data_IF_709142921140
#
_entry.id   IF_709142921140
#
_cell.length_a   1.000
_cell.length_b   1.000
_cell.length_c   1.000
_cell.angle_alpha   90.00
_cell.angle_beta   90.00
_cell.angle_gamma   90.00
#
_symmetry.space_group_name_H-M   'P 1'
#
loop_
_entity.id
_entity.type
_entity.pdbx_description
1 polymer ?
#
# COMPACT_ATOMS: atom_id res chain seq x y z
N UNK A 1 3.81 -7.57 12.42
CA UNK A 1 4.15 -7.71 10.72
C UNK A 1 5.11 -9.53 11.09
N UNK A 2 6.11 -9.47 11.61
CA UNK A 2 7.14 -10.11 11.58
C UNK A 2 5.95 -11.40 12.37
N UNK A 3 5.62 -11.77 13.24
CA UNK A 3 4.83 -12.61 14.33
C UNK A 3 3.88 -13.17 12.64
N UNK A 4 3.38 -12.47 12.08
CA UNK A 4 1.88 -12.82 11.67
C UNK A 4 2.65 -13.98 10.53
N UNK A 5 3.65 -13.04 9.38
CA UNK A 5 4.43 -13.73 8.32
C UNK A 5 4.53 -15.17 8.86
N UNK A 6 5.73 -15.13 9.97
CA UNK A 6 6.22 -16.09 10.30
C UNK A 6 5.15 -17.32 10.64
N UNK A 7 4.33 -17.29 11.22
CA UNK A 7 3.02 -18.13 11.05
C UNK A 7 2.51 -18.19 10.21
N UNK A 8 2.20 -17.29 9.12
CA UNK A 8 1.81 -18.10 7.67
C UNK A 8 2.47 -18.86 6.98
N UNK A 9 4.13 -18.68 7.02
CA UNK A 9 5.30 -19.74 6.69
C UNK A 9 4.98 -20.59 7.15
N UNK A 10 4.82 -20.94 8.46
CA UNK A 10 4.53 -22.12 9.58
C UNK A 10 3.63 -23.00 9.14
N UNK A 11 2.91 -22.70 8.78
CA UNK A 11 1.10 -23.29 8.45
C UNK A 11 1.63 -23.53 6.73
N UNK A 12 2.30 -22.40 6.25
CA UNK A 12 2.85 -22.80 4.63
C UNK A 12 3.65 -24.32 4.08
N UNK A 13 4.58 -24.26 5.37
CA UNK A 13 5.77 -25.50 5.51
C UNK A 13 4.30 -26.84 5.81
N UNK A 14 3.62 -26.47 6.68
CA UNK A 14 2.86 -27.51 7.00
C UNK A 14 2.09 -27.85 6.11
N UNK A 15 1.64 -26.99 5.05
CA UNK A 15 0.62 -27.63 4.02
C UNK A 15 1.46 -28.89 3.31
N UNK A 16 2.62 -28.69 3.13
CA UNK A 16 3.35 -29.57 2.28
C UNK A 16 4.07 -30.63 2.60
N UNK A 17 3.43 -30.85 3.71
CA UNK A 17 3.96 -32.50 4.62
C UNK A 17 2.61 -32.91 4.43
N UNK A 18 2.95 -34.44 4.74
CA UNK A 18 1.92 -36.00 4.14
C UNK A 18 0.75 -35.44 5.32
N UNK A 19 0.75 -34.85 6.09
CA UNK A 19 0.16 -34.48 7.32
C UNK A 19 -1.14 -33.40 6.81
N UNK A 20 -0.81 -32.64 5.69
CA UNK A 20 -1.02 -31.36 6.03
C UNK A 20 -2.12 -30.57 6.60
N UNK A 21 -3.08 -29.62 6.59
CA UNK A 21 -3.52 -29.02 7.30
C UNK A 21 -5.05 -29.46 7.81
N UNK A 22 -4.81 -29.43 9.47
CA UNK A 22 -6.12 -29.74 10.20
C UNK A 22 -7.22 -28.86 9.47
N UNK A 23 -8.29 -28.87 9.45
CA UNK A 23 -9.91 -27.97 9.11
C UNK A 23 -9.37 -26.44 10.21
N UNK A 24 -9.30 -26.57 11.66
CA UNK A 24 -8.58 -25.65 11.96
C UNK A 24 -7.85 -24.47 11.84
N UNK A 25 -6.90 -25.27 10.86
CA UNK A 25 -5.58 -24.69 11.25
C UNK A 25 -5.55 -23.75 9.49
N UNK A 26 -6.89 -24.32 8.31
CA UNK A 26 -6.84 -24.15 7.18
C UNK A 26 -7.23 -22.75 7.62
N UNK A 27 -8.64 -22.55 8.25
CA UNK A 27 -9.39 -21.07 8.62
C UNK A 27 -7.86 -20.29 9.62
N UNK A 28 -7.44 -20.72 10.34
CA UNK A 28 -6.27 -19.67 10.59
C UNK A 28 -5.74 -19.48 10.00
N UNK A 29 -4.65 -20.26 9.01
CA UNK A 29 -4.09 -19.57 7.52
C UNK A 29 -5.08 -18.77 6.82
N UNK A 30 -6.01 -19.03 6.53
CA UNK A 30 -6.93 -18.29 5.62
C UNK A 30 -7.22 -16.87 6.44
N UNK A 31 -7.31 -16.60 7.77
CA UNK A 31 -7.43 -15.30 8.40
C UNK A 31 -6.02 -14.86 8.60
N UNK A 32 -5.41 -15.05 8.92
CA UNK A 32 -4.02 -14.70 8.47
C UNK A 32 -3.03 -14.11 7.05
N UNK A 33 -4.08 -14.57 6.45
CA UNK A 33 -3.28 -14.27 5.15
C UNK A 33 -4.43 -13.42 4.49
N UNK A 34 -6.22 -13.35 4.82
CA UNK A 34 -6.83 -11.88 4.40
C UNK A 34 -6.04 -10.59 5.38
N UNK A 35 -5.64 -11.03 7.05
CA UNK A 35 -5.09 -9.57 7.18
C UNK A 35 -3.69 -9.14 6.90
N UNK A 36 -2.97 -9.94 6.39
CA UNK A 36 -1.56 -9.80 5.60
C UNK A 36 -1.83 -8.96 4.63
N UNK A 37 -3.30 -9.64 3.03
CA UNK A 37 -3.52 -8.98 2.05
C UNK A 37 -3.81 -7.32 2.36
N UNK A 38 -4.95 -7.56 3.81
CA UNK A 38 -5.33 -6.06 3.43
C UNK A 38 -4.17 -5.03 4.23
N UNK A 39 -3.18 -5.17 5.09
CA UNK A 39 -1.91 -4.52 5.43
C UNK A 39 -1.23 -4.31 4.02
N UNK A 40 -0.92 -5.46 3.16
CA UNK A 40 -0.21 -4.97 2.11
C UNK A 40 -0.82 -4.00 0.78
N UNK A 41 -1.90 -4.25 0.80
CA UNK A 41 -2.88 -3.79 0.09
C UNK A 41 -2.73 -1.82 0.20
N UNK A 42 -2.83 -1.70 1.50
CA UNK A 42 -2.71 -0.22 1.75
C UNK A 42 -1.49 0.25 1.46
N UNK A 43 -0.21 -0.26 1.41
CA UNK A 43 0.79 -0.13 1.17
C UNK A 43 1.62 -0.26 -0.30
N UNK A 44 0.76 -1.20 -0.89
CA UNK A 44 0.95 -0.92 -2.20
C UNK A 44 -0.01 0.34 -2.63
N UNK A 45 -0.88 0.48 -2.25
CA UNK A 45 -1.91 1.69 -2.86
C UNK A 45 -0.79 3.52 -2.76
N UNK A 46 -0.01 3.41 -2.10
CA UNK A 46 0.95 4.29 -1.93
C UNK A 46 1.87 4.65 -3.24
N UNK A 47 2.43 2.91 -3.49
CA UNK A 47 3.52 2.65 -4.85
C UNK A 47 2.55 2.43 -5.56
N UNK A 48 1.31 2.69 -6.24
CA UNK A 48 0.65 2.60 -7.20
C UNK A 48 0.14 4.37 -7.53
N UNK A 49 0.21 5.14 -6.67
CA UNK A 49 0.04 6.39 -6.76
C UNK A 49 1.08 7.15 -7.47
N UNK A 50 2.05 6.50 -7.19
CA UNK A 50 3.87 7.19 -7.54
C UNK A 50 4.23 6.70 -8.63
N UNK A 51 3.28 5.80 -9.12
CA UNK A 51 3.95 5.00 -10.38
C UNK A 51 3.52 4.92 -11.93
N UNK A 52 4.28 5.20 -12.85
CA UNK A 52 3.51 4.69 -14.41
C UNK A 52 4.13 2.84 -14.67
N UNK A 53 3.16 2.73 -16.01
CA UNK A 53 3.04 1.64 -16.01
C UNK A 53 2.91 2.03 -17.96
N UNK A 54 4.35 1.25 -17.96
CA UNK A 54 4.53 1.33 -19.68
C UNK A 54 4.47 -0.22 -20.20
N UNK A 55 4.22 -0.39 -21.18
CA UNK A 55 4.23 -1.66 -22.35
C UNK A 55 6.07 -1.87 -22.84
N UNK A 56 6.25 -2.94 -22.92
CA UNK A 56 7.31 -3.46 -23.92
C UNK A 56 8.14 -2.49 -24.56
N UNK A 57 6.91 -1.75 -25.62
CA UNK A 57 7.33 -0.72 -26.87
C UNK A 57 7.19 0.11 -26.46
N UNK A 58 7.00 0.69 -25.05
CA UNK A 58 7.32 1.93 -24.66
C UNK A 58 6.31 2.93 -24.43
N UNK A 59 5.21 2.00 -24.66
CA UNK A 59 3.80 3.50 -24.38
C UNK A 59 3.26 3.19 -22.90
N UNK A 60 2.66 4.42 -22.70
CA UNK A 60 2.56 4.50 -21.34
C UNK A 60 1.09 4.26 -21.24
N UNK A 61 0.53 3.12 -20.87
CA UNK A 61 -0.20 2.02 -20.70
C UNK A 61 -1.19 2.10 -19.13
N UNK A 62 -0.60 3.58 -18.35
CA UNK A 62 -1.04 3.79 -16.97
C UNK A 62 -2.56 4.26 -16.77
N UNK A 63 -3.58 2.69 -16.44
CA UNK A 63 -4.58 2.52 -16.50
C UNK A 63 -5.43 3.85 -16.09
N UNK A 64 -6.53 4.81 -16.50
CA UNK A 64 -7.51 5.50 -16.66
C UNK A 64 -8.05 5.85 -15.26
N UNK A 65 -8.13 5.05 -14.19
CA UNK A 65 -8.94 5.15 -12.98
C UNK A 65 -7.84 5.68 -12.45
N UNK A 66 -6.16 4.98 -12.50
CA UNK A 66 -5.25 5.23 -11.50
C UNK A 66 -4.62 6.74 -11.94
N UNK A 67 -4.59 7.11 -12.78
CA UNK A 67 -4.44 8.43 -13.32
C UNK A 67 -5.56 9.26 -12.65
N UNK A 68 -6.85 9.12 -12.24
CA UNK A 68 -7.59 10.30 -11.68
C UNK A 68 -7.13 9.92 -10.13
N UNK A 69 -7.44 8.98 -10.03
CA UNK A 69 -6.94 8.61 -8.29
C UNK A 69 -5.72 9.55 -7.75
N UNK A 70 -4.40 9.31 -8.90
CA UNK A 70 -3.71 10.54 -8.53
C UNK A 70 -3.86 11.91 -9.07
N UNK A 71 -4.76 12.18 -9.36
CA UNK A 71 -4.93 13.24 -9.83
C UNK A 71 -6.02 14.39 -8.46
N UNK A 72 -6.96 13.60 -7.88
CA UNK A 72 -7.56 13.60 -6.65
C UNK A 72 -6.47 13.69 -5.79
N UNK A 73 -6.14 12.91 -5.25
CA UNK A 73 -4.81 12.76 -4.50
C UNK A 73 -3.54 14.29 -4.54
N UNK A 74 -3.49 14.67 -6.02
CA UNK A 74 -2.76 16.12 -5.65
C UNK A 74 -3.72 17.34 -5.64
N UNK A 75 -4.72 17.51 -6.19
CA UNK A 75 -5.99 18.07 -5.65
C UNK A 75 -5.90 18.53 -4.39
N UNK A 76 -6.28 17.21 -3.58
CA UNK A 76 -6.15 17.17 -1.80
C UNK A 76 -4.90 17.46 -1.48
N UNK A 77 -3.56 17.48 -2.00
CA UNK A 77 -2.46 17.73 -1.15
C UNK A 77 -2.11 19.30 -1.70
N UNK A 78 -2.69 19.88 -2.65
CA UNK A 78 -2.71 21.70 -2.77
C UNK A 78 -3.29 22.10 -2.14
N UNK A 79 -5.11 21.90 -1.91
CA UNK A 79 -5.85 22.06 -1.23
C UNK A 79 -5.51 22.23 0.19
N UNK A 80 -4.79 21.59 1.15
CA UNK A 80 -4.36 21.43 2.07
C UNK A 80 -3.07 22.63 2.55
N UNK A 81 -2.11 22.57 1.53
CA UNK A 81 -1.17 23.43 1.77
C UNK A 81 -1.77 24.89 0.97
N UNK A 82 -2.98 25.30 0.34
CA UNK A 82 -3.33 26.61 0.04
C UNK A 82 -4.07 26.93 1.32
N UNK A 83 -5.58 26.22 1.80
CA UNK A 83 -5.71 26.15 2.67
C UNK A 83 -5.31 26.35 4.38
N UNK A 84 -3.74 26.47 4.59
CA UNK A 84 -2.70 26.70 5.36
C UNK A 84 -3.28 25.66 6.80
N UNK A 85 -2.72 24.55 6.22
CA UNK A 85 -3.25 23.13 6.96
C UNK A 85 -1.90 22.61 7.30
N UNK A 86 -1.02 22.88 6.21
CA UNK A 86 0.40 22.71 5.95
C UNK A 86 1.22 23.63 4.89
N UNK A 87 1.60 24.12 5.66
CA UNK A 87 2.52 25.30 4.95
C UNK A 87 3.93 24.49 5.63
N UNK A 88 5.02 23.76 4.33
CA UNK A 88 6.26 23.84 4.58
C UNK A 88 7.13 24.85 4.41
N UNK A 89 7.50 25.30 5.62
CA UNK A 89 8.35 27.01 4.80
C UNK A 89 9.83 25.98 4.65
N UNK A 90 10.53 26.32 3.48
CA UNK A 90 11.39 26.20 2.80
C UNK A 90 12.54 26.27 3.77
N UNK A 91 12.73 27.19 4.18
CA UNK A 91 13.68 27.92 5.76
C UNK A 91 12.70 28.05 7.08
N UNK A 92 13.45 27.69 8.34
CA UNK A 92 12.37 27.93 9.29
C UNK A 92 12.26 29.04 9.38
N UNK A 93 13.16 30.00 9.87
CA UNK A 93 13.13 31.21 9.53
C UNK A 93 12.10 32.26 8.86
N UNK A 94 11.31 31.50 7.78
CA UNK A 94 10.14 32.16 7.13
C UNK A 94 9.03 32.04 7.68
N UNK A 95 8.83 31.42 8.59
CA UNK A 95 7.40 30.88 9.59
C UNK A 95 7.05 32.10 10.33
N UNK A 96 8.16 33.04 10.41
CA UNK A 96 7.75 33.96 12.04
C UNK A 96 7.45 35.23 10.80
N UNK A 97 8.00 35.21 9.86
CA UNK A 97 7.21 36.39 8.54
C UNK A 97 5.94 36.59 8.38
N UNK A 98 5.19 36.85 8.88
CA UNK A 98 4.01 37.35 8.97
C UNK A 98 3.84 38.71 8.24
#
# INVERSE_FOLDING_TARGET
MEKLLNRINELARKAKTADGLTETEKIEQQQLRQTYIKSFRSSFDEILLNSKVYDPEGNDITPKKLVEAQKDKRRTDVKNILGGEKIVHLHPEDADKK
#
